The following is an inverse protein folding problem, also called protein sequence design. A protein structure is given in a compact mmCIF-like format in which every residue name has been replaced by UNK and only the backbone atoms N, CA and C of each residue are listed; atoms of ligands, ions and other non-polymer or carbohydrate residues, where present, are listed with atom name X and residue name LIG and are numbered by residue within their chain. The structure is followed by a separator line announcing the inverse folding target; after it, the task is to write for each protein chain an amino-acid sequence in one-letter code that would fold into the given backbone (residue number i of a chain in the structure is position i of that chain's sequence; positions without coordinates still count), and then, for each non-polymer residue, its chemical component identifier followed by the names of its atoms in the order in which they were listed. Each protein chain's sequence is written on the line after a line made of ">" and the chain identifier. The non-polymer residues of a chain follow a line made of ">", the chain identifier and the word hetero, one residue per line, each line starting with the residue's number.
data_IF_257410439386
#
_entry.id   IF_257410439386
#
_cell.length_a   1.000
_cell.length_b   1.000
_cell.length_c   1.000
_cell.angle_alpha   90.00
_cell.angle_beta   90.00
_cell.angle_gamma   90.00
#
_symmetry.space_group_name_H-M   'P 1'
#
loop_
_entity.id
_entity.type
_entity.pdbx_description
1 polymer ?
#
# COMPACT_ATOMS: atom_id res chain seq x y z
N UNK A 1 43.79 54.46 52.01
CA UNK A 1 42.88 53.91 52.60
C UNK A 1 41.31 53.50 52.04
N UNK A 2 41.18 52.50 52.49
CA UNK A 2 40.35 51.71 51.43
C UNK A 2 38.52 51.62 51.28
N UNK A 3 37.78 51.60 50.57
CA UNK A 3 36.63 50.40 50.32
C UNK A 3 36.41 49.88 49.34
N UNK A 4 36.57 48.90 49.08
CA UNK A 4 36.12 48.12 48.26
C UNK A 4 34.48 47.95 48.06
N UNK A 5 33.60 47.85 47.57
CA UNK A 5 32.10 46.98 47.78
C UNK A 5 32.02 46.11 46.61
N UNK A 6 31.76 44.71 47.29
CA UNK A 6 32.07 43.59 46.78
C UNK A 6 29.97 43.81 47.07
N UNK A 7 29.34 43.45 45.65
CA UNK A 7 28.14 43.27 45.40
C UNK A 7 28.33 41.85 45.31
N UNK A 8 27.55 40.74 46.07
CA UNK A 8 27.18 39.25 46.47
C UNK A 8 25.70 39.63 45.30
N UNK A 9 25.46 39.07 43.87
CA UNK A 9 24.32 38.34 43.89
C UNK A 9 23.98 37.02 44.16
N UNK A 10 23.05 36.99 44.42
CA UNK A 10 22.60 35.65 44.81
C UNK A 10 21.43 35.25 43.90
N UNK A 11 22.56 34.10 43.30
CA UNK A 11 21.82 33.58 41.99
C UNK A 11 20.38 32.52 42.75
N UNK A 12 19.37 32.78 42.50
CA UNK A 12 18.02 32.57 42.86
C UNK A 12 17.49 30.81 41.87
N UNK A 13 17.79 29.95 42.30
CA UNK A 13 17.29 29.07 41.91
C UNK A 13 15.79 28.97 41.93
N UNK A 14 15.02 29.21 41.15
CA UNK A 14 13.71 28.97 41.10
C UNK A 14 13.37 27.86 40.07
N UNK A 15 13.13 26.81 41.02
CA UNK A 15 12.30 25.56 40.86
C UNK A 15 11.75 25.29 39.75
N UNK A 16 11.97 24.25 38.64
CA UNK A 16 11.47 24.16 37.39
C UNK A 16 10.96 22.27 37.82
N UNK A 17 9.38 22.33 38.46
CA UNK A 17 9.37 21.04 38.60
C UNK A 17 7.85 20.68 37.53
N UNK A 18 7.79 21.27 36.55
CA UNK A 18 6.38 20.69 35.93
C UNK A 18 6.96 19.98 34.47
N UNK A 19 8.09 20.40 33.40
CA UNK A 19 8.43 19.81 32.75
C UNK A 19 8.23 18.26 32.51
N UNK A 20 8.23 17.01 33.82
CA UNK A 20 9.05 15.75 33.67
C UNK A 20 7.45 14.82 33.46
N UNK A 21 6.31 15.10 33.53
CA UNK A 21 5.30 14.58 33.51
C UNK A 21 4.36 14.18 32.13
N UNK A 22 4.96 14.79 31.13
CA UNK A 22 4.73 14.75 29.62
C UNK A 22 5.59 13.65 29.01
N UNK A 23 6.59 12.73 29.54
CA UNK A 23 7.23 12.11 28.54
C UNK A 23 7.24 10.58 28.56
N UNK A 24 6.02 10.13 29.99
CA UNK A 24 5.70 9.20 29.91
C UNK A 24 4.30 8.82 29.08
N UNK A 25 3.78 9.39 28.90
CA UNK A 25 2.95 9.56 27.70
C UNK A 25 2.85 9.35 26.06
N UNK A 26 4.23 9.08 25.50
CA UNK A 26 5.10 8.53 24.55
C UNK A 26 4.88 7.08 24.19
N UNK A 27 4.22 6.32 24.64
CA UNK A 27 3.50 5.07 24.84
C UNK A 27 4.75 4.70 23.47
N UNK A 28 5.71 3.64 23.69
CA UNK A 28 6.41 2.86 22.16
C UNK A 28 5.04 1.69 21.41
N UNK A 29 4.72 2.17 20.55
CA UNK A 29 3.81 1.30 19.69
C UNK A 29 4.08 0.53 19.58
N UNK A 30 3.72 -0.68 19.60
CA UNK A 30 4.24 -2.66 20.27
C UNK A 30 4.00 -2.87 18.91
N UNK A 31 5.61 -3.37 18.18
CA UNK A 31 5.75 -4.09 17.00
C UNK A 31 5.44 -5.23 16.76
N UNK A 32 4.06 -5.76 16.77
CA UNK A 32 3.53 -7.03 16.21
C UNK A 32 4.11 -8.10 15.52
N UNK A 33 4.07 -7.37 14.03
CA UNK A 33 5.16 -8.48 13.15
C UNK A 33 5.76 -7.07 12.56
N UNK A 34 6.29 -8.04 10.71
CA UNK A 34 7.41 -7.17 10.19
C UNK A 34 6.59 -6.70 9.41
N UNK A 35 7.14 -5.79 7.97
CA UNK A 35 6.61 -4.73 7.70
C UNK A 35 7.14 -4.99 5.87
N UNK A 36 5.92 -4.55 4.89
CA UNK A 36 6.54 -5.16 3.56
C UNK A 36 6.59 -3.83 3.29
N UNK A 37 7.61 -3.28 2.18
CA UNK A 37 7.56 -2.42 1.27
C UNK A 37 7.75 -2.61 0.05
N UNK A 38 7.00 -1.91 -1.29
CA UNK A 38 6.74 -2.22 -2.77
C UNK A 38 6.99 -0.91 -3.09
N UNK A 39 7.53 -1.09 -4.38
CA UNK A 39 7.46 -0.06 -5.39
C UNK A 39 6.52 -0.35 -6.91
N UNK A 40 5.61 0.31 -7.79
CA UNK A 40 5.47 -0.94 -7.99
C UNK A 40 5.24 0.72 -9.67
N UNK A 41 5.07 -0.34 -11.10
CA UNK A 41 4.79 0.41 -12.01
C UNK A 41 3.89 -0.40 -13.39
N UNK A 42 3.22 0.26 -13.72
CA UNK A 42 2.24 -0.47 -14.88
C UNK A 42 2.92 -0.35 -16.15
N UNK A 43 2.72 -1.20 -17.17
CA UNK A 43 3.30 -0.85 -18.59
C UNK A 43 2.29 -1.56 -19.30
N UNK A 44 2.01 -0.76 -20.31
CA UNK A 44 0.97 -1.90 -21.51
C UNK A 44 2.24 -2.99 -22.09
N UNK A 45 1.08 -4.00 -22.59
CA UNK A 45 1.66 -5.08 -23.41
C UNK A 45 1.71 -4.98 -24.99
N UNK A 46 0.94 -4.33 -25.24
CA UNK A 46 0.62 -4.28 -26.64
C UNK A 46 1.03 -3.00 -27.68
N UNK A 47 1.51 -2.05 -26.94
CA UNK A 47 1.90 -0.94 -27.31
C UNK A 47 3.66 -0.97 -28.14
N UNK A 48 3.41 -0.46 -28.74
CA UNK A 48 5.03 -0.34 -29.80
C UNK A 48 5.64 0.78 -29.27
N UNK A 49 4.64 1.49 -28.13
CA UNK A 49 5.32 2.65 -27.09
C UNK A 49 6.15 1.57 -25.98
N UNK A 50 8.02 1.70 -26.61
CA UNK A 50 8.19 1.03 -25.36
C UNK A 50 8.83 2.04 -24.19
N UNK A 51 8.57 3.05 -24.42
CA UNK A 51 8.60 4.38 -23.82
C UNK A 51 7.52 4.87 -22.68
N UNK A 52 6.35 4.80 -23.15
CA UNK A 52 5.35 5.09 -22.47
C UNK A 52 4.78 4.24 -21.04
N UNK A 53 5.48 4.57 -20.32
CA UNK A 53 4.63 4.67 -19.08
C UNK A 53 2.84 4.58 -19.01
N UNK A 54 2.11 3.76 -18.69
CA UNK A 54 0.87 3.95 -18.71
C UNK A 54 0.65 4.27 -16.75
N UNK A 55 0.31 5.17 -16.49
CA UNK A 55 0.00 6.06 -15.68
C UNK A 55 -1.78 5.24 -14.86
N UNK A 56 -1.56 5.32 -13.91
CA UNK A 56 -3.23 4.36 -12.89
C UNK A 56 -3.83 5.46 -13.64
N UNK A 57 -4.02 6.31 -14.18
CA UNK A 57 -5.18 7.13 -14.83
C UNK A 57 -4.80 7.78 -16.19
N UNK A 58 -4.28 6.29 -17.16
CA UNK A 58 -3.46 7.22 -18.54
C UNK A 58 -4.91 7.87 -19.19
N UNK A 59 -6.11 7.78 -18.84
CA UNK A 59 -7.46 8.49 -19.59
C UNK A 59 -7.37 7.81 -21.25
N UNK A 60 -6.96 7.00 -21.47
CA UNK A 60 -6.65 5.99 -22.80
C UNK A 60 -7.92 5.29 -22.65
N UNK A 61 -8.56 5.05 -23.36
CA UNK A 61 -9.80 3.74 -23.58
C UNK A 61 -8.97 2.44 -23.79
N UNK A 62 -9.75 1.89 -22.26
CA UNK A 62 -9.12 0.72 -21.98
C UNK A 62 -7.85 0.62 -21.18
N UNK A 63 -7.97 1.61 -20.73
CA UNK A 63 -6.98 1.35 -19.39
C UNK A 63 -7.38 1.94 -17.89
N UNK A 64 -9.11 1.78 -18.07
CA UNK A 64 -9.69 2.06 -17.17
C UNK A 64 -9.21 2.02 -15.41
N UNK A 65 -9.21 3.28 -14.78
CA UNK A 65 -7.99 3.65 -13.97
C UNK A 65 -8.69 2.71 -12.71
N UNK A 66 -6.83 2.13 -12.90
CA UNK A 66 -6.39 1.33 -11.75
C UNK A 66 -6.45 2.12 -10.40
N UNK A 67 -7.18 1.63 -9.61
CA UNK A 67 -7.35 3.22 -8.92
C UNK A 67 -6.50 2.45 -7.32
N UNK A 68 -6.32 1.24 -6.96
CA UNK A 68 -5.12 0.61 -6.02
C UNK A 68 -4.52 -0.54 -6.60
N UNK A 69 -3.72 -0.38 -5.89
CA UNK A 69 -2.64 -1.55 -5.87
C UNK A 69 -2.52 -2.31 -4.37
N UNK A 70 -2.73 -3.66 -4.57
CA UNK A 70 -3.00 -4.43 -3.68
C UNK A 70 -2.03 -5.44 -3.14
N UNK A 71 -1.12 -5.80 -2.23
CA UNK A 71 -0.57 -6.72 -1.57
C UNK A 71 -1.28 -7.49 -0.94
N UNK A 72 -0.80 -8.71 -1.16
CA UNK A 72 -1.57 -10.26 -0.56
C UNK A 72 -0.45 -10.91 0.17
N UNK A 73 -0.83 -11.53 1.20
CA UNK A 73 0.29 -12.58 2.18
C UNK A 73 -0.66 -13.42 2.08
N UNK A 74 0.52 -14.84 2.17
CA UNK A 74 0.11 -16.03 3.19
C UNK A 74 1.27 -16.18 3.46
N UNK A 75 1.45 -16.30 4.87
CA UNK A 75 2.29 -16.59 5.96
C UNK A 75 2.53 -17.72 6.73
N UNK A 76 3.28 -18.77 6.21
CA UNK A 76 3.33 -19.90 6.96
C UNK A 76 4.02 -20.28 8.06
N UNK A 77 3.61 -20.09 9.18
CA UNK A 77 4.43 -19.93 10.40
C UNK A 77 4.17 -21.46 11.32
N UNK A 78 5.33 -21.73 12.05
CA UNK A 78 5.24 -23.16 13.15
C UNK A 78 3.54 -22.55 14.44
N UNK A 79 3.64 -21.81 14.32
CA UNK A 79 2.48 -20.90 15.62
C UNK A 79 0.93 -21.77 15.19
N UNK A 80 0.18 -22.13 16.00
CA UNK A 80 -1.06 -22.87 15.64
C UNK A 80 -1.85 -22.14 15.82
N UNK A 81 -1.64 -19.94 15.94
CA UNK A 81 -2.92 -19.45 15.24
C UNK A 81 -3.49 -19.16 14.29
N UNK A 82 -4.63 -19.22 14.09
CA UNK A 82 -5.14 -19.59 12.90
C UNK A 82 -5.65 -17.98 12.18
N UNK A 83 -5.64 -17.28 13.21
CA UNK A 83 -6.01 -15.95 12.51
C UNK A 83 -5.31 -14.93 12.06
N UNK A 84 -3.65 -14.81 11.97
CA UNK A 84 -2.84 -14.30 10.88
C UNK A 84 -2.22 -14.63 9.33
N UNK A 85 -3.24 -16.00 9.13
CA UNK A 85 -2.18 -16.34 8.30
C UNK A 85 -2.14 -15.77 7.05
N UNK A 86 -3.49 -14.69 6.34
CA UNK A 86 -4.05 -14.14 4.96
C UNK A 86 -4.25 -13.19 5.28
N UNK A 87 -3.91 -12.17 4.56
CA UNK A 87 -4.02 -10.44 4.52
C UNK A 87 -3.84 -10.00 2.98
N UNK A 88 -3.90 -8.50 3.58
CA UNK A 88 -4.10 -7.48 2.36
C UNK A 88 -3.72 -6.28 3.08
N UNK A 89 -3.28 -5.68 2.08
CA UNK A 89 -2.90 -4.29 2.25
C UNK A 89 -3.00 -3.36 0.46
N UNK A 90 -3.80 -1.87 0.43
CA UNK A 90 -3.63 -1.75 -0.56
C UNK A 90 -3.34 0.02 -0.46
N UNK A 91 -3.10 0.62 -1.35
CA UNK A 91 -2.70 1.50 -1.54
C UNK A 91 -2.93 2.36 -3.06
N UNK A 92 -3.21 4.09 -3.02
CA UNK A 92 -3.61 4.25 -4.01
C UNK A 92 -2.61 3.91 -5.21
N UNK A 93 -2.99 3.68 -6.57
CA UNK A 93 -1.99 3.35 -7.81
C UNK A 93 -1.40 4.29 -7.77
N UNK A 94 -1.88 5.62 -8.19
CA UNK A 94 -0.59 6.76 -8.30
C UNK A 94 0.28 7.23 -7.15
N UNK A 95 0.35 6.71 -5.92
CA UNK A 95 1.49 6.89 -5.42
C UNK A 95 2.73 5.89 -5.84
N UNK A 96 2.40 4.93 -6.65
CA UNK A 96 3.76 4.04 -7.40
C UNK A 96 4.20 3.02 -6.08
N UNK A 97 4.66 3.59 -4.97
CA UNK A 97 5.06 2.58 -3.50
C UNK A 97 3.76 2.40 -2.20
N UNK A 98 4.40 1.86 -1.50
CA UNK A 98 3.41 1.40 -0.84
C UNK A 98 4.16 0.62 0.77
N UNK A 99 4.08 1.14 1.51
CA UNK A 99 3.91 0.36 2.65
C UNK A 99 3.15 -0.45 3.93
N UNK A 100 3.66 -1.37 4.15
CA UNK A 100 2.73 -1.93 5.24
C UNK A 100 3.13 -1.15 6.94
N UNK A 101 2.90 -1.40 7.57
CA UNK A 101 2.46 -1.07 9.58
C UNK A 101 3.30 -2.67 9.37
N UNK A 102 3.70 -2.49 11.13
CA UNK A 102 4.43 -3.52 11.55
C UNK A 102 3.82 -4.91 12.20
N UNK A 103 2.68 -5.13 11.08
CA UNK A 103 1.58 -5.96 11.27
C UNK A 103 1.58 -7.75 10.56
N UNK A 104 2.53 -7.91 9.63
CA UNK A 104 2.72 -9.06 8.69
C UNK A 104 3.23 -10.04 9.89
N UNK A 105 2.68 -10.96 10.03
CA UNK A 105 3.19 -12.27 11.01
C UNK A 105 4.56 -12.42 10.58
N UNK A 106 5.07 -13.15 12.02
CA UNK A 106 6.60 -13.67 11.53
C UNK A 106 6.37 -14.73 10.84
N UNK A 107 7.29 -15.62 10.39
CA UNK A 107 7.27 -16.42 9.21
C UNK A 107 7.68 -16.65 7.95
N UNK A 108 7.35 -17.18 7.12
CA UNK A 108 7.84 -17.49 5.48
C UNK A 108 6.74 -17.06 4.96
N UNK A 109 6.64 -15.67 4.47
CA UNK A 109 5.25 -15.26 3.76
C UNK A 109 5.38 -15.52 1.78
N UNK A 110 4.54 -15.86 1.42
CA UNK A 110 4.22 -15.76 0.12
C UNK A 110 3.60 -14.27 -0.32
N UNK A 111 4.27 -13.51 -1.20
CA UNK A 111 3.68 -12.36 -0.96
C UNK A 111 3.45 -11.92 -2.85
N UNK A 112 2.61 -11.28 -3.05
CA UNK A 112 2.05 -11.04 -4.76
C UNK A 112 1.19 -9.43 -4.89
N UNK A 113 0.82 -9.26 -5.71
CA UNK A 113 0.22 -7.83 -6.07
C UNK A 113 -0.66 -8.31 -6.99
N UNK A 114 -1.88 -7.65 -7.11
CA UNK A 114 -2.51 -7.38 -8.15
C UNK A 114 -3.31 -6.12 -8.42
N UNK A 115 -3.53 -5.29 -9.41
CA UNK A 115 -4.51 -3.85 -9.75
C UNK A 115 -6.01 -4.02 -9.04
N UNK A 116 -6.50 -3.05 -8.77
CA UNK A 116 -8.32 -3.08 -8.11
C UNK A 116 -8.06 -1.71 -9.00
N UNK A 117 -9.46 -2.11 -9.43
CA UNK A 117 -10.43 -1.25 -10.56
C UNK A 117 -11.29 -0.50 -9.35
N UNK A 118 -11.94 0.57 -9.65
CA UNK A 118 -12.94 1.32 -8.89
C UNK A 118 -14.26 0.03 -8.95
N UNK A 119 -14.14 -1.25 -9.61
CA UNK A 119 -15.47 -1.91 -9.23
C UNK A 119 -14.59 -3.36 -8.68
N UNK A 120 -13.91 -3.14 -8.21
CA UNK A 120 -12.87 -4.41 -7.16
C UNK A 120 -11.58 -4.66 -8.27
N UNK A 121 -11.36 -6.03 -7.54
CA UNK A 121 -10.08 -6.56 -7.82
C UNK A 121 -10.02 -6.96 -9.76
N UNK A 122 -9.19 -6.45 -10.67
CA UNK A 122 -9.38 -6.39 -11.85
C UNK A 122 -9.09 -8.13 -11.83
N UNK A 123 -9.84 -8.25 -13.06
CA UNK A 123 -9.66 -9.96 -13.73
C UNK A 123 -8.21 -10.47 -14.08
N UNK A 124 -7.61 -11.01 -13.37
CA UNK A 124 -6.10 -11.82 -13.52
C UNK A 124 -6.01 -12.18 -15.46
N UNK A 125 -6.86 -12.59 -16.07
CA UNK A 125 -6.60 -12.68 -17.37
C UNK A 125 -6.34 -11.17 -18.17
N UNK A 126 -6.37 -10.00 -17.42
CA UNK A 126 -6.33 -8.37 -17.71
C UNK A 126 -4.85 -8.25 -18.21
N UNK A 127 -3.92 -8.74 -17.10
CA UNK A 127 -2.06 -8.17 -16.83
C UNK A 127 -1.88 -9.66 -16.23
N UNK A 128 -0.61 -9.29 -16.59
CA UNK A 128 0.42 -10.10 -15.76
C UNK A 128 1.27 -9.36 -14.60
N UNK A 129 1.19 -10.19 -13.84
CA UNK A 129 2.39 -10.16 -12.40
C UNK A 129 2.91 -10.83 -12.68
N UNK A 130 4.63 -10.33 -11.80
CA UNK A 130 5.56 -11.20 -11.24
C UNK A 130 5.05 -12.53 -10.58
N UNK A 131 5.44 -13.55 -10.17
CA UNK A 131 5.69 -15.30 -9.65
C UNK A 131 5.37 -14.17 -8.23
N UNK A 132 4.26 -15.27 -7.66
CA UNK A 132 4.69 -15.08 -5.96
C UNK A 132 5.81 -14.95 -5.58
N UNK A 133 6.36 -13.89 -4.65
CA UNK A 133 7.84 -13.90 -3.96
C UNK A 133 7.84 -14.75 -2.75
N UNK A 134 8.22 -15.52 -2.56
CA UNK A 134 8.72 -15.96 -1.15
C UNK A 134 9.64 -15.74 -0.13
N UNK A 135 9.31 -14.69 1.01
CA UNK A 135 10.26 -13.85 2.20
C UNK A 135 10.02 -14.35 3.51
N UNK A 136 11.52 -14.66 4.05
CA UNK A 136 10.72 -14.67 5.39
C UNK A 136 10.82 -13.22 6.24
N UNK A 137 9.27 -13.27 6.91
CA UNK A 137 9.32 -12.06 7.54
C UNK A 137 9.86 -12.68 9.14
N UNK A 138 10.17 -10.77 9.54
CA UNK A 138 11.35 -11.52 11.30
C UNK A 138 10.19 -9.79 11.84
N UNK A 139 9.80 -10.04 12.97
CA UNK A 139 9.23 -8.84 13.84
C UNK A 139 10.08 -7.66 14.03
N UNK A 140 10.04 -6.31 13.70
CA UNK A 140 10.50 -5.01 13.89
C UNK A 140 11.45 -5.11 12.84
N UNK A 141 11.15 -5.25 11.52
CA UNK A 141 11.91 -5.60 10.25
C UNK A 141 11.00 -5.30 8.84
N UNK A 142 11.66 -4.81 8.10
CA UNK A 142 10.82 -4.61 6.81
C UNK A 142 11.86 -5.06 5.28
N UNK A 143 10.73 -5.95 5.06
CA UNK A 143 10.79 -7.49 3.68
C UNK A 143 11.02 -5.94 2.46
N UNK A 144 11.89 -5.42 1.60
CA UNK A 144 11.49 -4.96 0.63
C UNK A 144 11.69 -6.45 -0.51
N UNK A 145 9.96 -5.75 -1.27
CA UNK A 145 9.88 -6.56 -2.57
C UNK A 145 10.39 -5.91 -3.92
N UNK A 146 11.17 -4.68 -3.82
CA UNK A 146 11.80 -3.78 -4.76
C UNK A 146 10.95 -3.31 -5.87
N UNK A 147 11.07 -2.93 -6.98
CA UNK A 147 10.26 -2.09 -7.53
C UNK A 147 9.80 -3.68 -8.77
N UNK A 148 8.25 -3.75 -8.99
CA UNK A 148 7.47 -4.80 -9.64
C UNK A 148 7.01 -4.04 -10.68
N UNK A 149 6.88 -4.80 -11.58
CA UNK A 149 6.33 -3.70 -12.85
C UNK A 149 5.31 -4.96 -13.26
N UNK A 150 4.02 -4.63 -12.96
CA UNK A 150 2.81 -5.29 -13.67
C UNK A 150 2.52 -4.99 -15.32
N UNK A 151 2.42 -6.03 -15.97
CA UNK A 151 1.93 -5.50 -17.40
C UNK A 151 0.72 -5.88 -17.76
N UNK A 152 -0.12 -4.34 -17.83
CA UNK A 152 -1.20 -4.31 -18.28
C UNK A 152 -1.96 -4.87 -19.96
N UNK A 153 -2.08 -5.61 -20.02
CA UNK A 153 -2.99 -6.28 -21.58
C UNK A 153 -4.10 -5.18 -22.01
N UNK A 154 -3.81 -4.38 -22.67
CA UNK A 154 -3.75 -2.98 -23.35
C UNK A 154 -4.55 -3.10 -25.09
N UNK A 155 -5.49 -4.12 -25.30
CA UNK A 155 -5.65 -4.25 -26.44
C UNK A 155 -7.15 -3.38 -26.87
N UNK A 156 -7.11 -2.76 -27.28
CA UNK A 156 -8.71 -2.02 -27.71
C UNK A 156 -9.63 -2.78 -26.91
N UNK A 157 -10.88 -2.41 -26.15
CA UNK A 157 -11.42 -3.32 -25.47
C UNK A 157 -12.59 -3.45 -26.47
N UNK A 158 -12.27 -3.19 -27.81
CA UNK A 158 -13.18 -3.92 -28.54
C UNK A 158 -13.17 -5.42 -29.33
N UNK A 159 -12.04 -5.72 -29.11
CA UNK A 159 -11.69 -7.20 -29.21
C UNK A 159 -10.46 -8.01 -28.27
N UNK A 160 -10.52 -7.37 -27.14
CA UNK A 160 -9.36 -8.25 -25.69
C UNK A 160 -10.02 -7.50 -24.75
N UNK A 161 -9.95 -8.31 -23.58
CA UNK A 161 -10.33 -7.87 -22.35
C UNK A 161 -9.42 -6.96 -21.75
N UNK A 162 -10.12 -5.37 -21.38
CA UNK A 162 -9.72 -4.36 -20.78
C UNK A 162 -9.19 -4.32 -19.04
N UNK A 163 -8.52 -4.23 -18.66
CA UNK A 163 -8.40 -3.92 -17.28
C UNK A 163 -8.62 -3.44 -15.99
N UNK A 164 -9.97 -2.71 -16.36
CA UNK A 164 -10.84 -2.27 -15.67
C UNK A 164 -11.80 -1.64 -16.80
N UNK A 165 -12.10 -2.60 -17.76
CA UNK A 165 -13.17 -2.64 -18.60
C UNK A 165 -14.75 -1.65 -17.82
N UNK A 166 -15.01 -0.95 -19.07
CA UNK A 166 -16.09 -0.15 -18.19
C UNK A 166 -16.95 -1.45 -17.53
N UNK A 167 -17.52 -0.82 -16.42
CA UNK A 167 -18.66 -1.80 -16.06
C UNK A 167 -19.99 -2.09 -16.71
N UNK A 168 -19.86 -3.18 -17.43
CA UNK A 168 -21.11 -3.80 -18.25
C UNK A 168 -22.34 -2.92 -17.83
N UNK A 169 -22.23 -1.91 -18.46
CA UNK A 169 -23.59 -0.90 -18.13
C UNK A 169 -24.75 -1.40 -17.77
N UNK A 170 -24.89 -0.85 -16.42
CA UNK A 170 -26.61 -2.03 -15.48
C UNK A 170 -27.72 -2.63 -17.30
N UNK A 171 -27.22 -3.31 -17.03
CA UNK A 171 -28.32 -3.97 -17.90
C UNK A 171 -29.45 -3.46 -17.70
N UNK A 172 -30.32 -2.56 -18.61
CA UNK A 172 -31.57 -1.80 -19.01
C UNK A 172 -32.14 -2.92 -18.75
N UNK A 173 -33.10 -2.55 -17.35
CA UNK A 173 -34.21 -3.62 -17.30
C UNK A 173 -35.42 -3.06 -18.07
N UNK A 174 -35.22 -3.48 -19.48
CA UNK A 174 -36.46 -3.48 -20.00
C UNK A 174 -38.00 -4.03 -19.51
N UNK A 175 -38.16 -3.49 -18.54
CA UNK A 175 -39.61 -3.89 -17.95
C UNK A 175 -40.04 -2.68 -17.88
N UNK A 176 -40.42 -2.96 -19.55
CA UNK A 176 -42.31 -2.93 -19.50
C UNK A 176 -43.17 -1.45 -19.12
N UNK A 177 -43.26 -0.84 -19.73
CA UNK A 177 -43.95 0.38 -19.92
C UNK A 177 -44.96 -0.43 -20.69
N UNK A 178 -45.56 -1.11 -19.94
CA UNK A 178 -47.03 -1.53 -20.83
C UNK A 178 -48.14 -1.00 -19.88
N UNK A 179 -48.75 0.53 -20.00
CA UNK A 179 -49.48 1.43 -19.79
C UNK A 179 -51.05 0.62 -20.65
N UNK A 180 -52.26 0.47 -19.91
CA UNK A 180 -53.41 -0.37 -20.29
C UNK A 180 -54.12 1.49 -21.24
#
# INVERSE_FOLDING_TARGET
>A
MPRRAQATRSVSWRSWPVALALLVAAGCDTVEGGAVELSWKLRPGSSSLEDKFVDCNSERAGTGPVTEIRLHWEVENDNPDPTGKIGSASWLCRFNHGVTGFALPEGTANLWVTPECAGGTAAPSTYLAPAIVQRTVIRGDTVSLGAIELVVTVAGCDTEPCICGAEPAPALDVRSSASP
#
